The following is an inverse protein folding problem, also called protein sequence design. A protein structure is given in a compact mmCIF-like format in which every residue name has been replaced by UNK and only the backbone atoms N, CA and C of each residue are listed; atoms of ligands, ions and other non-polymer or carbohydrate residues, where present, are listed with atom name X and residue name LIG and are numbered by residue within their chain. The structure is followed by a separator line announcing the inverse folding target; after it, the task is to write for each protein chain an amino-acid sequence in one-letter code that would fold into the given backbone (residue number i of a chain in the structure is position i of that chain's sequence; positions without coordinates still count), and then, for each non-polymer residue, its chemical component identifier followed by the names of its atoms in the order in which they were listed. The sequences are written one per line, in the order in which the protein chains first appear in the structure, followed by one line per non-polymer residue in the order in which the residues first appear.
data_IF_524947976958
#
_entry.id   IF_524947976958
#
_cell.length_a   1.000
_cell.length_b   1.000
_cell.length_c   1.000
_cell.angle_alpha   90.00
_cell.angle_beta   90.00
_cell.angle_gamma   90.00
#
_symmetry.space_group_name_H-M   'P 1'
#
loop_
_entity.id
_entity.type
_entity.pdbx_description
1 polymer ?
#
# COMPACT_ATOMS: atom_id res chain seq x y z
N UNK A 1 12.16 10.92 -5.66
CA UNK A 1 10.82 11.78 -5.30
C UNK A 1 10.37 12.46 -4.13
N UNK A 2 10.06 13.31 -3.62
CA UNK A 2 9.76 14.18 -2.47
C UNK A 2 8.05 14.59 -2.76
N UNK A 3 7.38 14.23 -1.58
CA UNK A 3 5.91 14.87 -1.47
C UNK A 3 6.02 14.92 0.36
N UNK A 4 4.99 16.45 0.17
CA UNK A 4 4.68 16.36 1.69
C UNK A 4 2.99 15.76 2.25
N UNK A 5 2.63 15.15 2.99
CA UNK A 5 1.86 14.78 3.32
C UNK A 5 1.36 14.76 5.14
N UNK A 6 -0.06 15.31 5.33
CA UNK A 6 -0.07 15.80 6.48
C UNK A 6 0.04 14.51 7.64
N UNK A 7 -0.43 13.47 7.30
CA UNK A 7 0.58 12.34 8.47
C UNK A 7 1.19 11.53 8.86
N UNK A 8 1.76 11.57 7.43
CA UNK A 8 3.48 11.20 8.04
C UNK A 8 4.27 12.36 7.53
N UNK A 9 4.28 13.27 7.37
CA UNK A 9 5.14 14.71 7.09
C UNK A 9 5.93 14.93 5.72
N UNK A 10 7.14 13.93 5.59
CA UNK A 10 7.76 14.12 4.45
C UNK A 10 7.76 12.59 3.95
N UNK A 11 7.11 12.50 2.87
CA UNK A 11 7.29 11.42 2.13
C UNK A 11 8.31 11.18 1.08
N UNK A 12 10.05 10.61 1.02
CA UNK A 12 10.61 10.53 0.39
C UNK A 12 11.25 8.74 -0.05
N UNK A 13 10.88 8.37 -1.74
CA UNK A 13 11.22 7.77 -2.22
C UNK A 13 12.35 7.85 -3.27
N UNK A 14 13.33 7.86 -2.45
CA UNK A 14 15.07 8.14 -3.20
C UNK A 14 15.93 7.00 -3.00
N UNK A 15 15.57 6.20 -2.50
CA UNK A 15 16.52 4.81 -2.56
C UNK A 15 16.09 3.57 -3.64
N UNK A 16 16.84 3.09 -4.06
CA UNK A 16 17.22 1.96 -4.76
C UNK A 16 15.45 1.27 -4.68
N UNK A 17 15.38 0.44 -3.31
CA UNK A 17 13.52 -0.13 -3.49
C UNK A 17 13.03 0.61 -3.75
N UNK A 18 13.34 1.74 -3.07
CA UNK A 18 11.50 2.97 -3.66
C UNK A 18 11.43 3.37 -4.68
N UNK A 19 12.57 3.46 -5.97
CA UNK A 19 12.55 3.91 -6.92
C UNK A 19 11.33 3.24 -8.03
N UNK A 20 10.87 2.15 -7.30
CA UNK A 20 9.45 1.65 -8.20
C UNK A 20 8.32 2.14 -7.83
N UNK A 21 7.89 3.41 -6.54
CA UNK A 21 7.11 3.58 -6.47
C UNK A 21 6.75 5.08 -7.32
N UNK A 22 7.68 5.85 -7.68
CA UNK A 22 7.01 7.37 -8.93
C UNK A 22 6.86 6.72 -10.26
N UNK A 23 7.44 5.36 -10.35
CA UNK A 23 7.12 4.65 -11.60
C UNK A 23 5.73 4.18 -11.49
N UNK A 24 5.23 3.33 -10.18
CA UNK A 24 4.00 3.29 -10.62
C UNK A 24 2.80 4.49 -10.58
N UNK A 25 3.21 5.38 -9.55
CA UNK A 25 2.50 6.47 -8.83
C UNK A 25 1.88 7.27 -10.73
N UNK A 26 3.04 6.92 -11.56
CA UNK A 26 2.88 7.61 -13.08
C UNK A 26 1.56 6.82 -13.71
N UNK A 27 1.07 5.53 -13.07
CA UNK A 27 -0.01 4.79 -14.03
C UNK A 27 -0.88 5.44 -14.09
N UNK A 28 -2.45 5.50 -14.63
CA UNK A 28 -3.76 5.79 -14.92
C UNK A 28 -4.21 4.90 -14.18
N UNK A 29 -4.25 3.79 -13.59
CA UNK A 29 -4.62 3.00 -12.20
C UNK A 29 -4.80 3.38 -11.18
N UNK A 30 -3.30 3.88 -10.79
CA UNK A 30 -2.91 4.29 -9.48
C UNK A 30 -3.23 6.29 -9.46
N UNK A 31 -3.50 7.00 -10.74
CA UNK A 31 -3.56 8.38 -10.54
C UNK A 31 -5.36 8.27 -10.70
N UNK A 32 -5.87 7.38 -10.85
CA UNK A 32 -7.24 7.20 -10.57
C UNK A 32 -7.98 7.63 -9.39
N UNK A 33 -7.29 7.04 -8.35
CA UNK A 33 -7.29 6.60 -7.16
C UNK A 33 -7.30 8.02 -6.10
N UNK A 34 -7.12 8.82 -6.81
CA UNK A 34 -7.25 10.29 -6.01
C UNK A 34 -8.58 10.85 -6.63
N UNK A 35 -9.54 10.14 -7.64
CA UNK A 35 -11.12 10.46 -7.31
C UNK A 35 -12.32 9.59 -6.39
N UNK A 36 -10.80 8.54 -5.83
CA UNK A 36 -11.75 7.83 -4.82
C UNK A 36 -11.56 8.33 -2.97
N UNK A 37 -12.51 8.74 -2.79
CA UNK A 37 -12.88 8.87 -1.06
C UNK A 37 -12.53 7.74 -0.29
N UNK A 38 -11.54 7.67 0.46
CA UNK A 38 -11.15 6.23 1.14
C UNK A 38 -12.10 6.21 2.14
N UNK A 39 -13.64 6.91 2.50
CA UNK A 39 -13.82 6.40 3.67
C UNK A 39 -15.69 6.82 3.28
N UNK A 40 -15.56 6.94 1.53
CA UNK A 40 -16.95 7.04 0.81
C UNK A 40 -17.51 8.37 1.39
N UNK A 41 -18.99 8.16 1.99
CA UNK A 41 -19.95 8.61 2.35
C UNK A 41 -20.00 9.29 4.20
N UNK A 42 -18.66 8.85 4.14
CA UNK A 42 -18.21 9.51 5.61
C UNK A 42 -18.31 10.84 6.01
N UNK A 43 -17.89 11.20 4.93
CA UNK A 43 -17.65 13.12 4.89
C UNK A 43 -19.40 13.62 5.21
N UNK A 44 -20.19 12.80 5.36
CA UNK A 44 -21.40 13.44 5.44
C UNK A 44 -21.62 13.56 6.96
N UNK A 45 -20.99 12.74 8.07
CA UNK A 45 -21.14 13.05 9.03
C UNK A 45 -19.81 14.10 10.04
N UNK A 46 -18.95 13.36 9.21
CA UNK A 46 -17.36 14.37 9.14
C UNK A 46 -17.16 15.25 8.40
N UNK A 47 -17.03 16.03 7.70
CA UNK A 47 -16.72 16.74 6.84
C UNK A 47 -15.57 17.11 6.57
N UNK A 48 -14.47 16.50 7.13
CA UNK A 48 -12.84 16.39 7.36
C UNK A 48 -13.19 15.20 6.11
N UNK A 49 -13.36 14.21 6.48
CA UNK A 49 -12.89 12.76 5.80
C UNK A 49 -13.70 12.67 4.72
N UNK A 50 -12.08 13.56 3.72
CA UNK A 50 -12.63 13.90 2.18
C UNK A 50 -10.82 13.58 1.46
N UNK A 51 -10.36 12.44 2.54
CA UNK A 51 -9.19 12.13 1.78
C UNK A 51 -9.06 10.49 1.19
N UNK A 52 -8.08 10.89 0.21
CA UNK A 52 -8.59 9.84 -1.12
C UNK A 52 -7.86 8.61 -0.86
N UNK A 53 -8.04 7.41 -1.15
CA UNK A 53 -7.31 6.16 -1.84
C UNK A 53 -5.86 6.41 -2.50
N UNK A 54 -5.29 7.44 -2.81
CA UNK A 54 -4.28 7.87 -3.46
C UNK A 54 -3.11 8.40 -2.45
N UNK A 55 -3.86 9.37 -1.74
CA UNK A 55 -3.17 9.70 -0.45
C UNK A 55 -2.77 8.55 0.47
N UNK A 56 -3.77 7.52 0.83
CA UNK A 56 -4.14 6.63 1.44
C UNK A 56 -2.54 5.44 1.00
N UNK A 57 -2.57 5.43 -0.43
CA UNK A 57 -1.65 4.24 -1.08
C UNK A 57 -0.51 4.72 -0.77
N UNK A 58 -0.17 6.05 -0.95
CA UNK A 58 1.56 7.28 -0.62
C UNK A 58 1.66 6.58 0.57
N UNK A 59 0.74 6.93 1.91
CA UNK A 59 1.07 6.78 3.02
C UNK A 59 1.39 5.06 3.48
N UNK A 60 1.26 4.37 3.00
CA UNK A 60 1.07 2.55 3.11
C UNK A 60 2.36 2.64 2.45
N UNK A 61 2.81 3.16 1.28
CA UNK A 61 4.07 3.30 0.54
C UNK A 61 5.38 3.37 1.52
N UNK A 62 5.23 4.41 2.13
CA UNK A 62 5.77 5.12 3.01
C UNK A 62 6.18 4.61 4.67
N UNK A 63 5.13 4.03 5.17
CA UNK A 63 5.03 2.78 6.51
C UNK A 63 5.71 1.59 5.76
N UNK A 64 6.00 1.26 4.37
CA UNK A 64 6.72 -0.13 4.01
C UNK A 64 8.31 -0.08 3.96
N UNK A 65 8.61 1.89 3.21
CA UNK A 65 9.61 1.82 3.54
C UNK A 65 10.75 2.39 4.83
N UNK A 66 9.52 2.64 5.66
CA UNK A 66 10.11 2.41 7.56
C UNK A 66 10.54 1.20 7.64
N UNK A 67 9.13 0.59 7.34
CA UNK A 67 9.38 -1.17 7.84
C UNK A 67 10.97 -1.80 7.37
N UNK A 68 11.00 -1.75 5.73
CA UNK A 68 12.01 -2.05 5.26
C UNK A 68 13.26 -1.70 5.76
N UNK A 69 13.22 -0.51 5.52
CA UNK A 69 14.37 0.20 6.54
C UNK A 69 14.72 -0.62 8.40
N UNK A 70 14.08 -0.48 8.66
CA UNK A 70 13.93 -1.58 9.95
C UNK A 70 14.54 -2.71 9.99
N UNK A 71 14.15 -3.39 8.71
CA UNK A 71 14.35 -4.77 8.31
C UNK A 71 15.89 -5.09 7.71
N UNK A 72 16.37 -3.78 7.22
CA UNK A 72 18.00 -3.98 7.03
C UNK A 72 18.36 -3.23 8.33
N UNK A 73 18.21 -2.84 9.32
CA UNK A 73 19.21 -2.76 10.25
C UNK A 73 19.58 -3.96 11.00
N UNK A 74 18.39 -4.75 11.08
CA UNK A 74 18.46 -6.24 11.54
C UNK A 74 18.91 -7.33 10.66
N UNK A 75 19.45 -7.15 8.98
CA UNK A 75 19.25 -7.74 8.29
C UNK A 75 20.83 -8.90 8.67
N UNK A 76 21.99 -8.50 9.18
CA UNK A 76 22.94 -9.10 9.17
C UNK A 76 22.35 -10.24 10.88
N UNK A 77 21.12 -9.46 11.56
CA UNK A 77 21.14 -11.22 13.12
C UNK A 77 20.26 -11.68 12.09
N UNK A 78 19.90 -11.95 11.23
CA UNK A 78 18.59 -12.95 10.45
C UNK A 78 19.33 -14.01 10.15
N UNK A 79 18.95 -15.44 10.31
CA UNK A 79 19.43 -16.19 9.47
C UNK A 79 19.51 -15.99 8.03
N UNK A 80 20.18 -16.52 7.18
CA UNK A 80 20.51 -16.29 5.66
C UNK A 80 18.84 -16.42 4.81
N UNK A 81 18.58 -17.26 5.47
CA UNK A 81 17.06 -17.86 4.45
C UNK A 81 15.74 -16.85 4.79
N UNK A 82 16.28 -15.82 6.27
CA UNK A 82 15.27 -15.09 5.70
C UNK A 82 15.60 -13.53 5.79
N UNK A 83 16.74 -13.34 5.33
CA UNK A 83 17.33 -12.40 4.81
C UNK A 83 16.81 -11.69 3.58
N UNK A 84 15.87 -10.58 3.45
CA UNK A 84 15.47 -10.17 2.23
C UNK A 84 16.47 -9.70 1.37
N UNK A 85 15.92 -10.09 -0.55
CA UNK A 85 16.86 -8.83 -1.04
C UNK A 85 16.32 -7.80 -1.81
N UNK A 86 17.02 -6.92 -2.01
CA UNK A 86 16.56 -5.29 -2.99
C UNK A 86 15.30 -5.86 -3.88
N UNK A 87 15.04 -6.86 -4.44
CA UNK A 87 13.93 -7.03 -5.31
C UNK A 87 12.73 -7.85 -4.24
N UNK A 88 12.52 -8.44 -3.35
CA UNK A 88 11.48 -8.74 -2.30
C UNK A 88 11.55 -7.64 -1.88
N UNK A 89 12.37 -6.61 -1.74
CA UNK A 89 11.75 -4.92 -1.02
C UNK A 89 11.37 -4.37 -1.88
N UNK A 90 11.60 -4.39 -3.15
CA UNK A 90 10.75 -3.57 -4.37
C UNK A 90 8.91 -3.90 -4.48
N UNK A 91 9.24 -5.43 -3.99
CA UNK A 91 8.06 -6.10 -4.60
C UNK A 91 6.83 -6.00 -3.57
N UNK A 92 7.46 -5.90 -1.93
CA UNK A 92 6.83 -5.57 -0.78
C UNK A 92 6.30 -4.06 -0.88
N UNK A 93 7.39 -2.52 -1.42
CA UNK A 93 6.75 -1.64 -1.86
C UNK A 93 5.87 -1.58 -2.79
N UNK A 94 5.92 -2.15 -3.96
CA UNK A 94 4.81 -2.59 -4.78
C UNK A 94 3.47 -2.82 -3.97
N UNK A 95 3.68 -4.09 -3.53
CA UNK A 95 2.45 -4.91 -3.31
C UNK A 95 1.67 -3.56 -2.02
N UNK A 96 2.50 -2.72 -1.02
CA UNK A 96 1.94 -1.90 -0.64
C UNK A 96 0.94 -0.64 -1.20
N UNK A 97 1.55 -0.33 -1.95
CA UNK A 97 1.77 0.90 -2.86
C UNK A 97 0.06 0.50 -3.54
N UNK A 98 -0.39 -0.86 -3.59
CA UNK A 98 -1.09 -1.10 -5.20
C UNK A 98 -1.79 -2.09 -4.40
N UNK A 99 -2.09 -2.67 -3.28
CA UNK A 99 -3.03 -3.35 -2.77
C UNK A 99 -4.44 -2.82 -3.18
N UNK A 100 -4.69 -1.66 -2.47
CA UNK A 100 -5.75 -1.06 -2.97
C UNK A 100 -6.27 -0.63 -4.54
N UNK A 101 -5.59 -0.99 -5.19
CA UNK A 101 -5.68 -0.54 -6.59
C UNK A 101 -6.95 -0.72 -7.49
N UNK A 102 -7.39 -1.97 -6.81
CA UNK A 102 -8.78 -2.77 -7.43
C UNK A 102 -10.39 -1.77 -7.05
N UNK A 103 -10.16 -1.20 -5.70
CA UNK A 103 -11.07 -0.21 -5.28
C UNK A 103 -11.85 0.45 -6.33
N UNK A 104 -13.64 0.20 -6.29
CA UNK A 104 -14.40 1.06 -7.05
C UNK A 104 -14.69 2.72 -5.94
N UNK A 105 -15.31 3.61 -6.82
CA UNK A 105 -16.13 4.43 -6.09
C UNK A 105 -16.84 4.05 -4.53
N UNK A 106 -17.57 4.31 -3.35
CA UNK A 106 -17.78 3.96 -2.36
C UNK A 106 -17.16 2.49 -1.48
N UNK A 107 -16.13 1.98 -2.94
CA UNK A 107 -15.66 0.78 -1.80
C UNK A 107 -16.53 -0.60 -1.55
N UNK A 108 -16.44 -0.42 -0.13
CA UNK A 108 -17.31 -2.09 0.43
C UNK A 108 -18.95 -1.59 0.17
N UNK A 109 -19.40 -0.50 0.34
CA UNK A 109 -20.84 0.03 0.32
C UNK A 109 -20.78 -0.55 -1.93
N UNK A 110 -20.87 -0.35 -2.63
CA UNK A 110 -20.61 -0.70 -3.52
C UNK A 110 -20.42 -2.37 -3.74
N UNK A 111 -19.81 -3.05 -3.04
CA UNK A 111 -19.84 -4.56 -3.34
C UNK A 111 -20.79 -5.23 -2.66
N UNK A 112 -21.30 -4.60 -1.39
CA UNK A 112 -21.80 -4.59 -0.69
C UNK A 112 -23.76 -5.03 -1.67
N UNK A 113 -23.83 -3.41 -2.11
CA UNK A 113 -25.38 -2.93 -2.42
C UNK A 113 -25.02 -3.99 -3.72
N UNK A 114 -24.01 -4.56 -4.77
CA UNK A 114 -24.06 -5.32 -5.33
C UNK A 114 -23.01 -6.70 -5.43
N UNK A 115 -23.71 -7.87 -4.49
CA UNK A 115 -22.96 -8.50 -4.18
C UNK A 115 -22.36 -9.80 -5.41
N UNK A 116 -22.86 -9.52 -6.92
CA UNK A 116 -22.69 -10.13 -7.80
C UNK A 116 -21.54 -9.64 -8.35
N UNK A 117 -20.92 -8.39 -7.99
CA UNK A 117 -19.61 -7.94 -8.71
C UNK A 117 -18.51 -8.41 -7.87
N UNK A 118 -17.04 -8.60 -8.42
CA UNK A 118 -16.27 -9.06 -8.09
C UNK A 118 -15.42 -7.56 -7.05
N UNK A 119 -15.11 -8.70 -5.62
CA UNK A 119 -14.56 -7.77 -4.71
C UNK A 119 -13.38 -7.39 -5.46
N UNK A 120 -12.86 -5.87 -4.91
CA UNK A 120 -11.47 -4.96 -4.98
C UNK A 120 -10.49 -6.05 -4.95
N UNK A 121 -10.09 -6.92 -4.13
CA UNK A 121 -9.00 -7.70 -3.82
C UNK A 121 -8.73 -8.88 -5.42
N UNK A 122 -10.00 -9.15 -6.12
CA UNK A 122 -10.01 -9.27 -7.73
C UNK A 122 -9.36 -8.36 -8.65
N UNK A 123 -9.91 -7.20 -8.46
CA UNK A 123 -9.51 -6.19 -9.27
C UNK A 123 -8.29 -5.89 -9.32
N UNK A 124 -7.97 -5.90 -8.49
CA UNK A 124 -6.34 -5.51 -8.27
C UNK A 124 -5.42 -6.47 -8.93
N UNK A 125 -5.78 -8.16 -8.74
CA UNK A 125 -4.97 -8.97 -9.06
C UNK A 125 -4.97 -8.77 -10.65
N UNK A 126 -6.58 -8.61 -11.33
CA UNK A 126 -7.03 -8.37 -12.59
C UNK A 126 -5.89 -6.92 -12.64
N UNK A 127 -5.68 -5.96 -12.45
CA UNK A 127 -4.79 -4.81 -12.83
C UNK A 127 -3.58 -4.88 -13.01
N UNK A 128 -3.14 -5.86 -11.75
CA UNK A 128 -1.57 -6.21 -12.04
C UNK A 128 -1.29 -7.58 -12.69
N UNK A 129 -2.14 -8.61 -13.32
CA UNK A 129 -1.85 -9.50 -14.20
C UNK A 129 -2.45 -8.92 -15.79
N UNK A 130 -3.22 -8.21 -15.91
CA UNK A 130 -3.46 -8.01 -17.28
C UNK A 130 -2.59 -7.01 -18.29
N UNK A 131 -1.71 -7.53 -19.05
CA UNK A 131 -0.56 -6.61 -19.80
C UNK A 131 -1.23 -5.37 -20.93
N UNK A 132 -2.08 -5.38 -20.61
CA UNK A 132 -2.52 -4.59 -21.28
C UNK A 132 -2.53 -3.09 -20.38
N UNK A 133 -2.63 -3.05 -18.69
CA UNK A 133 -2.58 -2.01 -18.08
C UNK A 133 -1.58 -1.48 -17.51
N UNK A 134 -1.19 0.07 -17.53
CA UNK A 134 0.30 0.47 -17.23
C UNK A 134 0.82 0.36 -15.92
N UNK A 135 0.11 -0.73 -15.23
CA UNK A 135 0.37 -0.82 -13.71
C UNK A 135 1.21 -2.24 -14.24
N UNK A 136 0.83 -3.36 -14.89
CA UNK A 136 1.59 -4.15 -15.09
C UNK A 136 2.58 -3.85 -16.03
N UNK A 137 2.68 -2.98 -17.08
CA UNK A 137 3.86 -2.95 -17.82
C UNK A 137 4.95 -2.55 -16.96
N UNK A 138 4.59 -1.30 -15.72
CA UNK A 138 5.51 -0.70 -14.91
C UNK A 138 5.62 -1.55 -14.06
N UNK A 139 5.28 -2.81 -13.58
CA UNK A 139 6.09 -3.83 -12.71
C UNK A 139 6.93 -4.78 -13.41
N UNK A 140 6.16 -5.53 -14.94
CA UNK A 140 6.92 -6.41 -15.70
C UNK A 140 8.83 -5.64 -16.10
N UNK A 141 8.75 -4.23 -16.18
CA UNK A 141 10.13 -3.63 -16.23
C UNK A 141 10.85 -4.29 -16.01
N UNK A 142 12.02 -4.86 -16.37
CA UNK A 142 12.95 -5.79 -15.53
C UNK A 142 12.79 -6.61 -14.77
N UNK A 143 11.79 -7.18 -14.97
CA UNK A 143 11.46 -8.46 -14.37
C UNK A 143 10.26 -8.84 -14.61
N UNK A 144 9.51 -9.52 -15.23
CA UNK A 144 8.50 -10.51 -15.93
C UNK A 144 7.56 -11.00 -15.00
N UNK A 145 8.07 -11.38 -13.89
CA UNK A 145 7.28 -12.34 -13.00
C UNK A 145 7.41 -11.68 -11.63
N UNK A 146 7.67 -10.30 -11.97
CA UNK A 146 7.02 -8.90 -10.52
C UNK A 146 5.51 -8.84 -10.29
N UNK A 147 4.99 -9.20 -11.21
CA UNK A 147 3.50 -9.01 -11.50
C UNK A 147 2.64 -9.72 -10.22
N UNK A 148 2.97 -11.26 -11.23
CA UNK A 148 2.69 -12.54 -10.26
C UNK A 148 3.06 -12.72 -8.81
N UNK A 149 4.65 -12.10 -8.70
CA UNK A 149 4.53 -12.13 -7.04
C UNK A 149 4.32 -10.64 -6.35
N UNK A 150 3.97 -10.27 -6.74
CA UNK A 150 3.13 -8.75 -5.95
C UNK A 150 1.86 -8.58 -5.89
N UNK A 151 0.89 -9.81 -6.99
CA UNK A 151 -0.32 -10.08 -6.69
C UNK A 151 -0.39 -11.24 -5.32
N UNK A 152 0.47 -11.90 -5.37
CA UNK A 152 0.44 -12.70 -4.52
C UNK A 152 0.89 -12.37 -2.90
N UNK A 153 1.70 -11.02 -3.02
CA UNK A 153 2.01 -10.56 -1.62
C UNK A 153 0.82 -10.44 -1.27
N UNK A 154 -0.34 -9.32 -2.07
CA UNK A 154 -1.55 -8.43 -1.84
C UNK A 154 -2.64 -9.66 -1.19
N UNK A 155 -2.54 -11.13 -1.70
CA UNK A 155 -3.03 -11.78 -0.79
C UNK A 155 -2.50 -12.81 0.04
N UNK A 156 -1.62 -11.71 0.66
CA UNK A 156 -1.20 -12.78 1.85
C UNK A 156 -0.02 -13.74 1.84
N UNK A 157 0.57 -14.09 0.37
CA UNK A 157 1.59 -14.94 -0.22
C UNK A 157 2.95 -14.69 -0.41
N UNK A 158 3.47 -15.46 0.67
CA UNK A 158 5.35 -15.23 0.50
C UNK A 158 5.98 -15.98 1.04
N UNK A 159 7.20 -16.35 0.20
CA UNK A 159 8.17 -17.30 1.00
C UNK A 159 8.85 -16.95 2.43
N UNK A 160 8.95 -15.56 2.44
CA UNK A 160 9.22 -14.60 3.86
C UNK A 160 8.01 -14.31 4.28
N UNK A 161 7.22 -15.28 5.33
CA UNK A 161 6.13 -14.83 6.04
C UNK A 161 5.89 -13.50 6.39
N UNK A 162 7.02 -12.57 6.93
CA UNK A 162 6.71 -11.01 7.64
C UNK A 162 6.47 -10.40 6.60
N UNK A 163 6.77 -10.43 5.26
CA UNK A 163 6.67 -9.33 4.14
C UNK A 163 4.98 -9.95 4.05
N UNK A 164 5.02 -10.54 3.74
CA UNK A 164 3.26 -11.33 3.61
C UNK A 164 2.22 -10.40 4.45
N UNK A 165 2.60 -10.47 5.68
CA UNK A 165 2.16 -10.40 7.12
C UNK A 165 2.22 -8.80 7.34
N UNK A 166 3.42 -8.21 7.10
CA UNK A 166 3.66 -6.35 6.52
C UNK A 166 2.66 -6.02 5.71
N UNK A 167 2.33 -6.81 4.70
CA UNK A 167 1.07 -6.08 3.52
C UNK A 167 -0.22 -6.85 3.80
N UNK A 168 -0.44 -7.66 4.59
CA UNK A 168 -1.95 -8.65 4.35
C UNK A 168 -1.42 -9.17 6.08
N UNK A 169 -1.91 -8.72 7.42
CA UNK A 169 -2.11 -9.43 8.54
C UNK A 169 -2.58 -8.26 9.64
N UNK A 170 -2.29 -8.55 11.33
CA UNK A 170 -3.10 -7.68 12.00
C UNK A 170 -2.13 -6.42 12.07
N UNK A 171 -1.17 -6.50 12.47
CA UNK A 171 -0.28 -4.90 12.00
C UNK A 171 0.41 -4.76 10.81
N UNK A 172 -0.45 -4.87 9.89
CA UNK A 172 0.25 -4.46 8.53
C UNK A 172 0.21 -3.21 8.26
N UNK A 173 1.21 -2.59 6.79
CA UNK A 173 1.37 -1.15 6.98
C UNK A 173 0.09 -0.13 6.54
N UNK A 174 -0.96 -1.13 5.90
CA UNK A 174 -2.53 -0.59 5.58
C UNK A 174 -2.76 0.22 6.46
N UNK A 175 -3.26 -0.67 7.95
CA UNK A 175 -3.83 -0.51 8.84
C UNK A 175 -3.55 0.57 9.90
N UNK A 176 -1.83 0.44 9.67
CA UNK A 176 -0.95 1.63 10.17
C UNK A 176 -1.08 2.98 9.54
N UNK A 177 -1.01 2.85 8.41
CA UNK A 177 -2.24 4.36 7.39
C UNK A 177 -2.96 4.99 7.73
N UNK A 178 -4.20 3.88 7.40
CA UNK A 178 -5.18 4.28 7.36
C UNK A 178 -5.76 4.58 9.05
N UNK A 179 -5.29 3.99 10.04
CA UNK A 179 -6.27 4.41 11.35
C UNK A 179 -5.51 5.62 11.77
N UNK A 180 -4.45 6.22 11.21
CA UNK A 180 -3.52 7.54 11.77
C UNK A 180 -4.46 8.65 10.75
N UNK A 181 -4.48 7.97 9.22
CA UNK A 181 -4.99 9.13 8.45
C UNK A 181 -6.17 9.36 8.46
N UNK A 182 -7.31 8.40 8.91
CA UNK A 182 -8.70 8.40 9.82
C UNK A 182 -8.78 9.48 10.56
N UNK A 183 -8.20 8.99 11.85
CA UNK A 183 -8.10 10.08 12.88
C UNK A 183 -7.87 11.04 12.44
N UNK A 184 -6.79 11.38 11.39
CA UNK A 184 -6.13 12.88 11.27
C UNK A 184 -7.68 14.25 10.18
N UNK A 185 -8.17 12.76 9.62
CA UNK A 185 -9.31 13.44 8.60
C UNK A 185 -10.76 13.52 9.04
N UNK A 186 -10.87 12.41 10.23
CA UNK A 186 -12.31 12.76 11.16
C UNK A 186 -12.18 13.80 11.87
N UNK A 187 -10.60 13.99 12.57
CA UNK A 187 -10.54 14.63 14.37
C UNK A 187 -10.80 14.19 15.46
N UNK A 188 -10.84 12.54 15.30
CA UNK A 188 -11.40 11.28 16.14
C UNK A 188 -9.93 11.09 16.31
N UNK A 189 -9.55 11.52 17.80
CA UNK A 189 -8.18 11.03 18.10
C UNK A 189 -7.61 9.58 19.03
N UNK A 190 -8.90 8.75 19.01
CA UNK A 190 -8.86 7.40 19.59
C UNK A 190 -8.07 6.75 18.48
N UNK A 191 -7.81 7.24 17.40
CA UNK A 191 -6.76 6.18 16.25
C UNK A 191 -5.50 6.38 16.37
N UNK A 192 -4.96 7.69 16.93
CA UNK A 192 -3.72 8.42 17.24
C UNK A 192 -2.73 7.37 17.98
N UNK A 193 -1.79 6.62 17.30
CA UNK A 193 -0.69 5.43 18.04
C UNK A 193 0.30 6.04 17.80
N UNK A 194 0.95 5.27 18.76
CA UNK A 194 2.83 5.81 18.26
C UNK A 194 3.59 4.65 16.77
N UNK A 195 3.14 5.10 16.01
CA UNK A 195 4.29 3.98 14.43
C UNK A 195 5.56 4.04 14.48
N UNK A 196 6.37 4.70 15.30
CA UNK A 196 7.38 5.27 15.33
C UNK A 196 8.28 4.21 16.57
N UNK A 197 7.31 3.92 17.70
CA UNK A 197 7.98 2.70 18.49
C UNK A 197 7.59 1.53 17.79
N UNK A 198 6.28 1.41 17.17
CA UNK A 198 5.67 0.31 16.87
C UNK A 198 6.57 -0.52 15.51
N UNK A 199 7.20 0.42 14.70
CA UNK A 199 8.05 0.11 14.04
C UNK A 199 9.45 -0.59 14.13
N UNK A 200 9.89 -0.56 15.29
CA UNK A 200 11.27 -0.01 16.06
C UNK A 200 11.24 -0.89 17.24
N UNK A 201 10.50 -1.47 17.86
CA UNK A 201 9.90 -2.70 18.87
C UNK A 201 10.41 -3.91 17.74
#
# INVERSE_FOLDING_TARGET
MILRDPVHGLLAFESEEAAIVPRLLATREVQRLRRIKQLGVTSLAFPGAEHTRFAHALGTAHVMCRLLTRLRDIHDALPFWQRMSTDRAQDALAAALLHDVGHGPLSHLFESALPRVPHHEHWSSAILLDPSTEVHRALAQGDSGRPARVAELIHGRHELPYLAHAVSGALDVDRCDYLLRDAHATGVRYGDFDLGWLLRS
#
